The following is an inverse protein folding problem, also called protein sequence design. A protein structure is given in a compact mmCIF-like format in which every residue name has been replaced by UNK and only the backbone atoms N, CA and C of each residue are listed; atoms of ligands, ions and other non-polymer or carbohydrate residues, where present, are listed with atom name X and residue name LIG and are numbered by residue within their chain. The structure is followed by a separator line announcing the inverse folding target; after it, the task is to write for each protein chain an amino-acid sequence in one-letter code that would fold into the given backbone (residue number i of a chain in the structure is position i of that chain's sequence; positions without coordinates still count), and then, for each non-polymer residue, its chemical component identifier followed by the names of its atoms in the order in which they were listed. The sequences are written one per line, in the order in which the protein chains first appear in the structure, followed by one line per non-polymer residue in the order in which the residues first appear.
data_IF_614287025388
#
_entry.id   IF_614287025388
#
_cell.length_a   1.000
_cell.length_b   1.000
_cell.length_c   1.000
_cell.angle_alpha   90.00
_cell.angle_beta   90.00
_cell.angle_gamma   90.00
#
_symmetry.space_group_name_H-M   'P 1'
#
loop_
_entity.id
_entity.type
_entity.pdbx_description
1 polymer ?
#
# COMPACT_ATOMS: atom_id res chain seq x y z
N UNK A 1 32.58 -7.64 -3.66
CA UNK A 1 31.15 -7.92 -2.91
C UNK A 1 31.13 -6.54 -1.84
N UNK A 2 30.16 -5.64 -2.37
CA UNK A 2 30.24 -4.50 -1.60
C UNK A 2 28.68 -4.69 -0.90
N UNK A 3 28.54 -5.04 0.71
CA UNK A 3 27.59 -5.34 1.24
C UNK A 3 26.90 -3.96 1.43
N UNK A 4 25.81 -3.84 0.80
CA UNK A 4 24.94 -2.45 1.28
C UNK A 4 24.78 -2.70 2.93
N UNK A 5 24.68 -1.80 3.87
CA UNK A 5 25.18 -1.79 5.48
C UNK A 5 23.75 -1.41 4.99
N UNK A 6 22.23 -1.70 5.64
CA UNK A 6 21.15 -0.87 6.36
C UNK A 6 21.14 0.96 6.43
N UNK A 7 21.08 1.83 5.98
CA UNK A 7 20.69 3.38 6.77
C UNK A 7 20.85 3.07 8.33
N UNK A 8 19.38 2.29 8.58
CA UNK A 8 19.01 2.12 9.99
C UNK A 8 20.19 1.27 10.70
N UNK A 9 20.98 0.38 10.50
CA UNK A 9 22.24 -0.45 11.09
C UNK A 9 23.40 0.25 11.33
N UNK A 10 23.37 1.24 10.18
CA UNK A 10 24.98 2.00 10.20
C UNK A 10 24.49 3.62 11.03
N UNK A 11 23.04 4.07 11.14
CA UNK A 11 22.74 4.75 12.07
C UNK A 11 22.52 4.54 13.74
N UNK A 12 22.59 3.40 13.87
CA UNK A 12 22.57 2.78 15.73
C UNK A 12 23.19 3.41 16.16
N UNK A 13 22.92 3.54 17.19
CA UNK A 13 23.63 4.84 17.90
C UNK A 13 24.40 6.01 17.73
N UNK A 14 24.23 6.61 16.80
CA UNK A 14 24.38 7.59 16.06
C UNK A 14 23.48 9.05 16.01
N UNK A 15 22.15 8.36 16.14
CA UNK A 15 21.04 8.91 16.08
C UNK A 15 20.81 10.74 16.41
N UNK A 16 21.17 11.05 17.40
CA UNK A 16 21.77 11.98 18.34
C UNK A 16 22.14 13.25 17.65
N UNK A 17 23.32 12.55 16.73
CA UNK A 17 24.31 13.11 15.95
C UNK A 17 23.42 13.25 14.66
N UNK A 18 22.93 12.74 14.22
CA UNK A 18 22.26 12.49 12.60
C UNK A 18 20.96 13.83 12.68
N UNK A 19 20.26 13.40 13.72
CA UNK A 19 18.97 14.50 14.16
C UNK A 19 19.48 16.03 13.99
N UNK A 20 20.34 16.15 15.49
CA UNK A 20 21.38 17.32 15.16
C UNK A 20 21.44 17.92 13.82
N UNK A 21 22.04 17.10 13.25
CA UNK A 21 22.56 17.98 11.51
C UNK A 21 21.38 17.95 10.47
N UNK A 22 19.92 17.19 11.29
CA UNK A 22 18.96 16.80 10.05
C UNK A 22 18.28 18.89 10.68
N UNK A 23 18.56 19.10 11.24
CA UNK A 23 17.93 20.78 12.26
C UNK A 23 16.79 20.08 13.51
N UNK A 24 17.26 19.11 14.27
CA UNK A 24 16.43 18.68 15.51
C UNK A 24 16.76 19.71 16.66
N UNK A 25 16.12 20.29 17.22
CA UNK A 25 16.86 21.55 18.29
C UNK A 25 17.62 20.34 19.18
N UNK A 26 19.27 20.42 19.93
CA UNK A 26 19.05 19.68 20.73
C UNK A 26 19.07 20.00 21.98
N UNK A 27 18.15 20.75 22.48
CA UNK A 27 17.02 20.77 23.75
C UNK A 27 16.17 19.92 23.77
N UNK A 28 15.55 19.10 22.51
CA UNK A 28 14.76 17.88 22.08
C UNK A 28 15.07 16.58 22.84
N UNK A 29 17.18 16.35 22.71
CA UNK A 29 17.72 15.14 22.17
C UNK A 29 18.38 15.03 23.78
N UNK A 30 17.54 15.24 24.79
CA UNK A 30 18.64 15.38 26.14
C UNK A 30 17.96 14.12 27.22
N UNK A 31 17.08 13.47 26.81
CA UNK A 31 16.22 12.07 27.22
C UNK A 31 15.55 12.86 28.50
N UNK A 32 15.30 14.29 29.01
CA UNK A 32 14.29 14.83 29.25
C UNK A 32 13.07 14.67 28.84
N UNK A 33 11.53 14.87 29.24
CA UNK A 33 11.16 15.67 29.28
C UNK A 33 10.73 17.08 28.98
N UNK A 34 10.22 17.40 27.39
CA UNK A 34 10.25 18.76 26.78
C UNK A 34 9.18 19.30 25.95
N UNK A 35 9.52 20.04 25.43
CA UNK A 35 8.82 20.86 23.88
C UNK A 35 8.70 19.83 22.80
N UNK A 36 8.28 19.79 22.05
CA UNK A 36 8.04 18.50 20.89
C UNK A 36 8.71 19.08 19.79
N UNK A 37 9.65 19.12 19.02
CA UNK A 37 10.12 19.33 17.87
C UNK A 37 9.24 19.30 16.85
N UNK A 38 7.80 19.03 16.63
CA UNK A 38 7.25 19.04 15.83
C UNK A 38 5.64 19.47 16.18
N UNK A 39 5.16 19.10 16.94
CA UNK A 39 3.72 19.86 17.52
C UNK A 39 3.98 20.47 18.60
N UNK A 40 5.28 21.58 19.49
CA UNK A 40 5.19 22.15 20.48
C UNK A 40 5.06 21.02 21.50
N UNK A 41 4.63 21.92 22.51
CA UNK A 41 3.49 21.75 23.97
C UNK A 41 4.74 21.88 24.92
N UNK A 42 4.06 21.66 26.32
CA UNK A 42 5.69 22.00 27.04
C UNK A 42 6.83 21.31 27.93
N UNK A 43 5.75 19.51 28.01
CA UNK A 43 6.44 18.41 28.60
C UNK A 43 6.57 17.17 27.79
N UNK A 44 5.88 17.05 26.48
CA UNK A 44 5.29 15.72 26.13
C UNK A 44 6.07 15.18 25.38
N UNK A 45 7.08 15.28 24.84
CA UNK A 45 8.21 14.84 23.73
C UNK A 45 9.29 14.45 24.92
N UNK A 46 10.00 13.04 25.07
CA UNK A 46 11.02 12.77 25.36
C UNK A 46 11.39 12.01 24.25
N UNK A 47 13.10 11.73 23.86
CA UNK A 47 14.16 11.31 22.79
C UNK A 47 14.83 10.03 24.17
N UNK A 48 14.16 8.63 23.86
CA UNK A 48 14.84 8.06 24.61
C UNK A 48 16.38 7.38 24.17
N UNK A 49 15.97 6.95 22.73
CA UNK A 49 17.19 6.78 22.02
C UNK A 49 17.49 5.26 23.03
N UNK A 50 16.62 4.09 23.06
CA UNK A 50 16.87 2.94 23.77
C UNK A 50 17.56 2.19 22.28
N UNK A 51 18.63 0.99 22.95
CA UNK A 51 19.62 0.62 22.24
C UNK A 51 20.16 1.09 20.87
N UNK A 52 20.51 2.32 21.30
CA UNK A 52 20.96 3.25 20.38
C UNK A 52 20.33 3.26 19.11
N UNK A 53 18.44 3.21 18.47
CA UNK A 53 17.78 2.98 17.91
C UNK A 53 17.04 4.54 17.34
N UNK A 54 17.69 5.48 18.39
CA UNK A 54 16.81 6.93 18.25
C UNK A 54 15.53 6.73 18.90
N UNK A 55 15.00 6.44 19.40
CA UNK A 55 13.67 5.61 19.87
C UNK A 55 12.85 7.06 20.27
N UNK A 56 12.07 7.75 20.73
CA UNK A 56 11.39 9.09 21.22
C UNK A 56 9.76 8.50 21.43
N UNK A 57 9.09 9.19 21.93
CA UNK A 57 7.56 9.25 22.82
C UNK A 57 7.24 10.88 22.70
N UNK A 58 5.83 11.12 21.79
CA UNK A 58 5.05 12.35 22.18
C UNK A 58 4.06 12.07 22.41
N UNK A 59 3.31 12.77 23.60
CA UNK A 59 1.89 12.50 24.03
C UNK A 59 1.03 12.95 22.68
N UNK A 60 1.54 13.84 21.84
CA UNK A 60 0.42 14.25 21.10
C UNK A 60 0.64 13.50 19.48
N UNK A 61 2.13 13.10 19.29
CA UNK A 61 2.93 12.76 17.53
C UNK A 61 2.85 11.47 17.88
N UNK A 62 2.50 10.72 18.97
CA UNK A 62 3.02 9.07 18.90
C UNK A 62 4.73 8.73 19.41
N UNK A 63 4.75 7.57 18.98
CA UNK A 63 5.90 6.64 19.29
C UNK A 63 7.00 6.51 17.97
N UNK A 64 8.20 6.48 18.12
CA UNK A 64 8.77 6.03 17.01
C UNK A 64 10.38 5.78 17.39
N UNK A 65 11.30 5.37 16.26
CA UNK A 65 12.64 5.23 16.49
C UNK A 65 13.13 6.39 15.64
N UNK A 66 14.90 6.65 15.19
CA UNK A 66 15.20 7.73 14.95
C UNK A 66 14.82 8.14 13.22
N UNK A 67 14.64 7.45 12.61
CA UNK A 67 14.20 7.05 11.09
C UNK A 67 12.92 7.97 10.99
N UNK A 68 11.57 7.20 12.09
CA UNK A 68 10.60 8.04 11.84
C UNK A 68 10.41 9.57 12.41
N UNK A 69 11.45 9.89 13.66
CA UNK A 69 11.45 10.97 13.98
C UNK A 69 12.05 12.10 12.59
N UNK A 70 13.51 11.44 11.89
CA UNK A 70 13.68 12.15 10.99
C UNK A 70 12.66 12.64 9.82
N UNK A 71 12.05 11.60 9.59
CA UNK A 71 10.94 11.61 8.44
C UNK A 71 9.39 12.83 8.80
N UNK A 72 9.15 12.20 9.79
CA UNK A 72 8.51 12.76 10.83
C UNK A 72 8.78 14.73 10.94
N UNK A 73 9.76 14.99 11.53
CA UNK A 73 10.66 16.27 11.49
C UNK A 73 10.79 16.85 9.95
N UNK A 74 11.45 16.34 9.49
CA UNK A 74 11.58 16.79 7.97
C UNK A 74 10.76 17.16 7.02
N UNK A 75 9.23 16.38 7.26
CA UNK A 75 8.01 16.16 6.57
C UNK A 75 8.34 15.36 4.94
N UNK A 76 9.82 14.81 5.19
CA UNK A 76 10.35 14.01 3.85
C UNK A 76 10.04 12.41 4.03
N UNK A 77 9.80 12.03 2.94
CA UNK A 77 9.21 10.43 2.90
C UNK A 77 10.85 9.79 3.00
N UNK A 78 10.94 8.59 3.17
CA UNK A 78 12.16 7.84 3.14
C UNK A 78 13.02 7.90 2.56
N UNK A 79 12.96 7.30 1.44
CA UNK A 79 13.44 7.45 0.31
C UNK A 79 14.26 9.26 0.22
N UNK A 80 13.53 9.69 0.74
CA UNK A 80 14.29 11.41 0.35
C UNK A 80 14.99 11.66 2.07
N UNK A 81 14.80 11.01 3.13
CA UNK A 81 15.44 10.80 4.18
C UNK A 81 16.38 10.27 4.10
N UNK A 82 16.60 8.82 3.70
CA UNK A 82 17.66 7.66 3.87
C UNK A 82 19.09 8.18 3.56
N UNK A 83 18.58 9.03 1.85
CA UNK A 83 20.29 9.39 1.75
C UNK A 83 20.81 10.27 2.29
N UNK A 84 20.17 11.50 2.75
CA UNK A 84 20.12 12.54 3.32
C UNK A 84 21.37 11.77 4.39
N UNK A 85 20.43 10.97 5.38
CA UNK A 85 21.22 10.38 6.68
C UNK A 85 22.44 9.30 5.58
N UNK A 86 22.45 8.71 5.03
CA UNK A 86 23.90 7.91 4.61
C UNK A 86 24.83 9.30 4.52
N UNK A 87 24.60 10.31 3.57
CA UNK A 87 25.56 11.35 3.08
C UNK A 87 26.30 12.05 4.73
N UNK A 88 25.18 11.86 5.92
CA UNK A 88 25.50 12.59 7.10
C UNK A 88 27.10 11.61 7.38
N UNK A 89 26.23 10.37 7.67
CA UNK A 89 27.07 9.16 7.81
C UNK A 89 28.08 8.89 7.40
N UNK A 90 28.90 9.67 6.25
CA UNK A 90 29.69 9.33 5.25
C UNK A 90 29.57 7.89 5.02
N UNK A 91 28.32 7.49 4.90
CA UNK A 91 27.85 5.79 3.88
C UNK A 91 28.01 6.36 2.57
N UNK A 92 28.71 7.14 1.76
CA UNK A 92 28.82 6.78 0.68
C UNK A 92 29.91 5.75 0.06
N UNK A 93 28.46 5.06 -1.09
CA UNK A 93 28.91 3.95 -1.77
C UNK A 93 29.80 4.88 -2.84
N UNK A 94 30.91 4.46 -2.64
CA UNK A 94 31.89 4.29 -3.97
C UNK A 94 31.18 3.82 -4.66
N UNK A 95 30.17 3.38 -6.08
CA UNK A 95 29.94 2.99 -6.60
C UNK A 95 28.34 2.73 -6.41
N UNK A 96 27.84 3.92 -5.56
CA UNK A 96 26.35 3.90 -5.86
C UNK A 96 26.19 3.70 -7.33
N UNK A 97 25.10 2.55 -8.21
CA UNK A 97 24.57 3.31 -9.45
C UNK A 97 23.59 4.43 -8.98
N UNK A 98 24.12 5.51 -10.03
CA UNK A 98 22.96 6.87 -9.86
C UNK A 98 22.08 6.31 -8.96
N UNK A 99 20.66 6.57 -8.25
CA UNK A 99 19.54 6.94 -7.79
C UNK A 99 18.93 6.37 -9.32
N UNK A 100 17.83 5.38 -9.30
CA UNK A 100 17.58 4.91 -10.84
C UNK A 100 17.15 6.27 -11.17
N UNK A 101 17.45 6.48 -12.29
CA UNK A 101 17.30 7.87 -13.12
C UNK A 101 15.55 8.15 -12.71
N UNK A 102 15.50 9.45 -12.14
CA UNK A 102 14.05 9.38 -12.00
C UNK A 102 13.88 9.12 -13.43
N UNK A 103 12.82 7.68 -13.82
CA UNK A 103 11.75 7.63 -15.22
C UNK A 103 11.33 8.83 -15.28
N UNK A 104 11.22 9.62 -16.64
CA UNK A 104 10.66 10.75 -16.96
C UNK A 104 9.88 10.16 -17.41
N UNK A 105 8.33 11.15 -17.43
CA UNK A 105 7.00 10.78 -17.15
C UNK A 105 6.84 10.28 -18.63
N UNK A 106 7.74 10.53 -19.62
CA UNK A 106 7.38 9.77 -21.04
C UNK A 106 8.19 8.17 -20.94
N UNK A 107 9.38 7.91 -20.47
CA UNK A 107 9.76 6.52 -20.23
C UNK A 107 8.40 5.77 -19.10
N UNK A 108 7.86 6.79 -18.23
CA UNK A 108 6.87 5.86 -17.44
C UNK A 108 5.59 5.38 -18.23
N UNK A 109 5.42 6.57 -19.24
CA UNK A 109 4.24 6.30 -19.99
C UNK A 109 4.48 5.05 -21.19
N UNK A 110 6.09 5.13 -22.12
CA UNK A 110 6.17 4.05 -22.81
C UNK A 110 6.42 2.88 -22.26
N UNK A 111 6.93 2.64 -20.61
CA UNK A 111 6.71 1.13 -20.41
C UNK A 111 5.55 0.86 -19.94
N UNK A 112 4.40 1.56 -19.62
CA UNK A 112 3.00 0.77 -19.34
C UNK A 112 2.52 0.56 -20.46
N UNK A 113 2.66 1.45 -21.36
CA UNK A 113 2.33 1.16 -22.55
C UNK A 113 2.52 -0.64 -23.56
N UNK A 114 4.18 -0.74 -22.71
CA UNK A 114 4.17 -2.24 -23.68
C UNK A 114 4.06 -3.29 -22.44
N UNK A 115 3.92 -2.63 -21.00
CA UNK A 115 2.98 -3.91 -20.11
C UNK A 115 1.74 -4.38 -20.87
N UNK A 116 0.93 -3.06 -21.04
CA UNK A 116 -0.29 -3.43 -21.52
C UNK A 116 -0.69 -3.93 -23.00
N UNK A 117 0.34 -3.98 -23.82
CA UNK A 117 0.07 -4.79 -24.93
C UNK A 117 0.83 -5.74 -24.66
N UNK A 118 1.06 -6.51 -23.58
CA UNK A 118 0.90 -7.35 -23.84
C UNK A 118 0.41 -8.59 -22.93
N UNK A 119 -1.14 -7.68 -22.66
CA UNK A 119 -2.01 -8.08 -21.76
C UNK A 119 -3.39 -8.07 -22.71
N UNK A 120 -4.08 -9.35 -22.56
CA UNK A 120 -5.46 -9.70 -23.25
C UNK A 120 -6.21 -9.72 -22.05
N UNK A 121 -7.37 -8.95 -22.36
CA UNK A 121 -9.05 -9.05 -21.29
C UNK A 121 -8.92 -10.48 -21.11
N UNK A 122 -9.20 -10.58 -19.87
CA UNK A 122 -9.50 -11.89 -19.23
C UNK A 122 -10.59 -12.27 -19.35
N UNK A 123 -10.48 -13.69 -19.77
CA UNK A 123 -11.38 -15.06 -20.28
C UNK A 123 -12.02 -15.89 -19.19
N UNK A 124 -12.53 -16.17 -19.62
CA UNK A 124 -13.05 -18.06 -19.01
C UNK A 124 -12.31 -18.96 -19.69
N UNK A 125 -11.60 -19.86 -18.27
CA UNK A 125 -10.70 -20.75 -18.47
C UNK A 125 -9.18 -20.35 -18.81
N UNK A 126 -9.18 -19.10 -18.44
CA UNK A 126 -7.66 -18.38 -18.48
C UNK A 126 -7.10 -18.76 -17.14
N UNK A 127 -5.42 -18.40 -17.00
CA UNK A 127 -4.85 -18.40 -15.55
C UNK A 127 -5.52 -17.37 -14.13
N UNK A 128 -6.07 -16.24 -14.78
CA UNK A 128 -6.29 -15.15 -14.00
C UNK A 128 -7.92 -15.49 -13.60
N UNK A 129 -8.50 -16.29 -14.58
CA UNK A 129 -9.91 -16.83 -14.16
C UNK A 129 -9.87 -18.31 -12.99
N UNK A 130 -8.73 -18.88 -13.45
CA UNK A 130 -8.33 -19.88 -12.64
C UNK A 130 -8.07 -19.46 -11.39
N UNK A 131 -7.80 -18.58 -10.92
CA UNK A 131 -6.61 -17.92 -9.63
C UNK A 131 -7.98 -17.17 -9.28
N UNK A 132 -8.78 -16.68 -9.94
CA UNK A 132 -10.10 -15.66 -9.40
C UNK A 132 -11.09 -16.87 -8.54
N UNK A 133 -11.52 -17.85 -9.70
CA UNK A 133 -11.70 -18.73 -9.32
C UNK A 133 -11.65 -20.01 -8.16
N UNK A 134 -10.59 -20.18 -7.86
CA UNK A 134 -9.65 -20.44 -6.77
C UNK A 134 -9.88 -19.68 -5.64
N UNK A 135 -9.85 -19.02 -5.82
CA UNK A 135 -10.13 -17.66 -4.32
C UNK A 135 -11.78 -17.43 -4.32
N UNK A 136 -12.11 -17.82 -5.11
CA UNK A 136 -14.04 -18.16 -4.77
C UNK A 136 -14.99 -16.88 -5.58
N UNK A 137 -13.61 -16.04 -5.92
CA UNK A 137 -14.31 -14.77 -6.43
C UNK A 137 -14.26 -14.68 -8.04
N UNK A 138 -14.21 -15.73 -8.74
CA UNK A 138 -14.56 -15.88 -10.60
C UNK A 138 -15.85 -14.94 -10.83
N UNK A 139 -16.04 -14.63 -12.21
CA UNK A 139 -16.94 -14.19 -12.92
C UNK A 139 -17.14 -14.41 -14.40
N UNK A 140 -18.49 -14.68 -14.83
CA UNK A 140 -18.83 -14.90 -15.94
C UNK A 140 -18.18 -13.82 -16.91
N UNK A 141 -18.27 -12.49 -16.39
CA UNK A 141 -17.53 -11.60 -17.30
C UNK A 141 -16.76 -10.54 -16.54
N UNK A 142 -15.40 -10.75 -16.61
CA UNK A 142 -14.69 -9.78 -16.14
C UNK A 142 -14.31 -7.96 -16.41
N UNK A 143 -14.82 -7.32 -15.18
CA UNK A 143 -14.16 -6.18 -15.92
C UNK A 143 -12.95 -5.55 -16.85
N UNK A 144 -13.30 -4.70 -17.76
CA UNK A 144 -11.98 -4.00 -18.54
C UNK A 144 -10.64 -3.99 -18.17
N UNK A 145 -11.02 -3.53 -16.74
CA UNK A 145 -9.66 -2.96 -16.09
C UNK A 145 -8.75 -4.55 -15.41
N UNK A 146 -9.34 -5.58 -15.74
CA UNK A 146 -8.69 -6.88 -15.01
C UNK A 146 -7.89 -7.17 -16.34
N UNK A 147 -7.10 -7.81 -16.65
CA UNK A 147 -6.48 -8.35 -18.23
C UNK A 147 -5.22 -9.55 -17.57
N UNK A 148 -5.37 -10.16 -18.68
CA UNK A 148 -4.77 -11.29 -18.57
C UNK A 148 -3.22 -11.63 -19.37
N UNK A 149 -1.73 -11.38 -18.54
CA UNK A 149 -0.68 -11.61 -19.38
C UNK A 149 -0.43 -12.98 -19.09
N UNK A 150 0.18 -13.49 -20.38
CA UNK A 150 0.72 -15.15 -20.73
C UNK A 150 2.00 -15.50 -19.87
N UNK A 151 2.74 -14.29 -20.43
CA UNK A 151 4.02 -13.80 -19.93
C UNK A 151 4.69 -12.64 -19.83
N UNK A 152 5.13 -12.29 -18.59
CA UNK A 152 5.14 -10.82 -18.11
C UNK A 152 6.29 -10.78 -16.82
N UNK A 153 7.65 -10.37 -17.66
CA UNK A 153 8.84 -10.25 -16.72
C UNK A 153 8.50 -9.77 -15.20
N UNK A 154 9.19 -10.76 -14.82
CA UNK A 154 8.77 -10.43 -12.83
C UNK A 154 9.60 -9.50 -12.17
N UNK A 155 10.71 -9.27 -12.73
CA UNK A 155 11.33 -8.43 -12.03
C UNK A 155 12.58 -9.23 -11.15
N UNK A 156 12.58 -10.20 -11.37
CA UNK A 156 13.84 -11.75 -10.52
C UNK A 156 14.76 -12.22 -11.57
N UNK A 157 14.54 -11.93 -13.02
CA UNK A 157 14.85 -12.81 -14.44
C UNK A 157 14.03 -13.49 -15.12
N UNK A 158 12.72 -13.94 -14.70
CA UNK A 158 11.71 -14.54 -15.43
C UNK A 158 10.77 -14.17 -15.81
N UNK A 159 10.07 -15.05 -16.52
CA UNK A 159 8.86 -15.22 -17.20
C UNK A 159 7.14 -15.54 -16.72
N UNK A 160 6.45 -14.81 -15.63
CA UNK A 160 5.58 -15.45 -15.36
C UNK A 160 4.25 -15.06 -15.89
N UNK A 161 2.87 -16.01 -16.30
CA UNK A 161 1.71 -15.11 -15.80
C UNK A 161 1.28 -14.46 -15.22
N UNK A 162 0.08 -13.17 -15.13
CA UNK A 162 0.37 -12.21 -14.19
C UNK A 162 -1.46 -12.11 -15.10
N UNK A 163 -2.37 -11.74 -13.88
CA UNK A 163 -3.18 -10.65 -13.45
C UNK A 163 -2.67 -9.14 -13.78
N UNK A 164 -3.00 -8.20 -14.53
CA UNK A 164 -2.73 -7.12 -15.07
C UNK A 164 -3.71 -5.97 -14.65
N UNK A 165 -4.03 -5.34 -13.34
CA UNK A 165 -5.02 -4.37 -12.81
C UNK A 165 -4.65 -2.93 -13.87
N UNK A 166 -5.69 -2.52 -14.07
CA UNK A 166 -5.49 -1.27 -14.54
C UNK A 166 -5.86 -0.11 -13.52
N UNK A 167 -4.71 0.62 -13.27
CA UNK A 167 -4.98 1.87 -12.47
C UNK A 167 -5.68 2.84 -12.45
N UNK A 168 -6.57 3.64 -12.38
CA UNK A 168 -7.35 4.66 -12.69
C UNK A 168 -7.08 5.59 -11.47
N UNK A 169 -7.00 6.72 -11.61
CA UNK A 169 -7.44 7.96 -11.14
C UNK A 169 -8.60 8.51 -10.68
N UNK A 170 -8.88 9.34 -10.16
CA UNK A 170 -9.96 9.57 -9.36
C UNK A 170 -10.89 10.17 -11.17
N UNK A 171 -10.32 10.85 -11.82
CA UNK A 171 -11.27 11.25 -13.08
C UNK A 171 -10.94 10.18 -13.77
N UNK A 172 -11.12 8.92 -13.64
CA UNK A 172 -10.63 7.65 -14.57
C UNK A 172 -10.25 7.50 -15.44
N UNK A 173 -9.17 8.15 -15.83
CA UNK A 173 -7.72 8.20 -16.45
C UNK A 173 -7.22 7.04 -15.90
N UNK A 174 -6.47 6.70 -16.81
CA UNK A 174 -5.54 5.38 -16.73
C UNK A 174 -4.28 5.61 -16.44
N UNK A 175 -3.23 5.60 -14.89
CA UNK A 175 -2.78 6.29 -14.10
C UNK A 175 -0.99 5.15 -14.19
N UNK A 176 -1.77 4.34 -14.42
CA UNK A 176 -0.67 2.96 -13.33
C UNK A 176 -1.12 1.40 -14.10
N UNK A 177 -0.36 0.45 -13.74
CA UNK A 177 -0.92 -1.05 -13.69
C UNK A 177 -0.45 -1.57 -12.36
N UNK A 178 -0.94 -2.58 -12.14
CA UNK A 178 -0.69 -3.21 -10.92
C UNK A 178 -0.71 -4.68 -11.03
N UNK A 179 0.40 -5.66 -10.81
CA UNK A 179 0.94 -7.17 -11.71
C UNK A 179 1.04 -8.34 -10.60
N UNK A 180 -0.12 -8.62 -10.81
CA UNK A 180 -0.17 -9.72 -9.68
C UNK A 180 0.31 -11.49 -9.98
N UNK A 181 1.60 -11.85 -10.02
CA UNK A 181 2.29 -12.63 -10.68
C UNK A 181 1.51 -14.29 -10.03
N UNK A 182 0.89 -15.11 -11.17
CA UNK A 182 0.27 -16.12 -10.45
C UNK A 182 1.40 -17.24 -10.47
N UNK A 183 0.63 -18.77 -10.23
CA UNK A 183 1.78 -19.52 -10.65
C UNK A 183 1.21 -20.30 -11.96
N UNK A 184 2.27 -21.24 -12.52
CA UNK A 184 1.62 -21.53 -14.14
C UNK A 184 0.28 -22.83 -13.77
N UNK A 185 -0.05 -23.18 -12.82
CA UNK A 185 -1.45 -23.91 -12.12
C UNK A 185 -2.57 -23.12 -12.43
N UNK A 186 -2.23 -21.55 -12.44
CA UNK A 186 -3.14 -20.43 -12.14
C UNK A 186 -3.94 -20.19 -10.45
N UNK A 187 -3.77 -21.60 -9.60
CA UNK A 187 -4.39 -21.77 -8.25
C UNK A 187 -3.87 -20.84 -7.12
N UNK A 188 -2.22 -19.90 -7.62
CA UNK A 188 -2.39 -19.28 -6.40
C UNK A 188 -1.56 -17.39 -7.06
N UNK A 189 -0.75 -17.20 -6.02
CA UNK A 189 0.26 -16.06 -6.18
C UNK A 189 1.70 -17.29 -6.75
N UNK A 190 2.14 -16.38 -7.58
CA UNK A 190 4.12 -17.25 -7.69
C UNK A 190 4.54 -17.11 -6.32
N UNK A 191 5.33 -17.82 -6.45
CA UNK A 191 5.87 -18.38 -5.54
C UNK A 191 7.20 -17.29 -5.26
N UNK A 192 7.21 -16.38 -4.84
CA UNK A 192 8.36 -15.14 -5.21
C UNK A 192 8.38 -14.06 -4.25
N UNK A 193 9.50 -13.23 -3.75
CA UNK A 193 9.61 -12.44 -2.86
C UNK A 193 7.80 -10.98 -2.43
N UNK A 194 8.38 -10.54 -3.59
CA UNK A 194 6.66 -9.88 -4.00
C UNK A 194 5.89 -10.34 -4.68
N UNK A 195 4.90 -11.07 -5.12
CA UNK A 195 4.15 -11.46 -6.10
C UNK A 195 3.31 -10.49 -6.32
N UNK A 196 3.33 -9.35 -5.56
CA UNK A 196 1.93 -8.08 -5.91
C UNK A 196 3.16 -7.03 -6.62
N UNK A 197 3.10 -6.18 -7.38
CA UNK A 197 4.05 -5.41 -7.93
C UNK A 197 3.31 -4.03 -8.39
N UNK A 198 3.11 -2.93 -8.20
CA UNK A 198 2.74 -1.86 -8.76
C UNK A 198 3.94 -1.46 -9.90
N UNK A 199 3.87 -0.83 -10.98
CA UNK A 199 4.41 0.14 -11.82
C UNK A 199 5.23 1.33 -11.22
N UNK A 200 6.45 1.47 -11.35
CA UNK A 200 7.06 2.49 -10.52
C UNK A 200 6.47 4.30 -11.29
N UNK A 201 6.43 5.08 -10.63
CA UNK A 201 5.87 6.10 -10.69
C UNK A 201 5.13 6.69 -9.36
N UNK A 202 4.66 7.88 -9.37
CA UNK A 202 4.04 8.79 -8.37
C UNK A 202 2.42 7.99 -9.07
N UNK A 203 1.40 8.17 -8.09
CA UNK A 203 0.16 8.04 -8.59
C UNK A 203 -0.39 9.06 -7.88
N UNK A 204 -1.78 9.80 -8.17
CA UNK A 204 -2.65 10.78 -7.83
C UNK A 204 -3.45 9.97 -6.92
N UNK A 205 -3.43 11.08 -5.66
CA UNK A 205 -4.32 10.53 -4.79
C UNK A 205 -5.90 10.35 -5.15
N UNK A 206 -6.44 8.98 -4.74
CA UNK A 206 -7.81 8.50 -5.10
C UNK A 206 -7.35 7.58 -6.12
N UNK A 207 -6.16 7.26 -6.56
CA UNK A 207 -6.02 5.97 -7.55
C UNK A 207 -6.71 4.31 -6.79
N UNK A 208 -6.68 4.24 -7.55
CA UNK A 208 -7.54 2.65 -7.49
C UNK A 208 -7.74 1.45 -8.83
N UNK A 209 -7.87 0.66 -8.73
CA UNK A 209 -8.40 -0.76 -9.45
C UNK A 209 -9.82 -0.40 -9.08
N UNK A 210 -11.05 0.13 -10.72
CA UNK A 210 -12.55 -0.12 -10.86
C UNK A 210 -12.37 -1.26 -10.95
N UNK A 211 -13.64 -1.93 -10.11
CA UNK A 211 -13.94 -3.52 -10.74
C UNK A 211 -15.33 -3.67 -11.13
N UNK A 212 -15.91 -2.42 -11.29
CA UNK A 212 -17.08 -2.37 -11.80
C UNK A 212 -17.74 -0.85 -12.16
N UNK A 213 -18.37 -0.29 -13.17
CA UNK A 213 -18.73 0.32 -13.74
C UNK A 213 -19.63 1.46 -12.46
N UNK A 214 -19.72 2.79 -12.21
CA UNK A 214 -20.05 3.18 -11.28
C UNK A 214 -20.97 4.42 -11.53
N UNK A 215 -22.36 4.17 -11.49
CA UNK A 215 -23.54 5.27 -11.79
C UNK A 215 -24.09 5.90 -10.76
N UNK A 216 -23.55 6.20 -9.70
CA UNK A 216 -24.32 6.84 -8.65
C UNK A 216 -24.43 6.08 -7.20
N UNK A 217 -24.73 6.28 -5.90
CA UNK A 217 -25.20 5.67 -4.68
C UNK A 217 -23.95 5.56 -3.94
N UNK A 218 -24.35 4.72 -2.92
CA UNK A 218 -23.13 3.64 -2.23
C UNK A 218 -22.10 3.31 -3.26
N UNK A 219 -20.99 3.28 -2.72
CA UNK A 219 -20.02 2.21 -3.33
C UNK A 219 -18.82 1.75 -1.96
N UNK A 220 -17.96 1.01 -2.63
CA UNK A 220 -17.58 0.24 -1.66
C UNK A 220 -15.92 0.50 -1.95
N UNK A 221 -15.09 0.12 -1.10
CA UNK A 221 -13.69 0.66 -1.25
C UNK A 221 -13.33 -0.56 -0.75
N UNK A 222 -12.34 -1.23 -0.83
CA UNK A 222 -11.48 -2.33 -0.14
C UNK A 222 -10.10 -2.34 -0.42
N UNK A 223 -8.57 -3.22 0.41
CA UNK A 223 -7.54 -3.09 0.23
C UNK A 223 -7.41 -3.85 -1.24
N UNK A 224 -7.64 -4.95 -1.27
CA UNK A 224 -7.48 -6.30 -2.56
C UNK A 224 -8.59 -6.33 -3.29
N UNK A 225 -7.93 -6.75 -4.38
CA UNK A 225 -9.08 -7.03 -5.27
C UNK A 225 -9.58 -8.48 -5.12
N UNK A 226 -8.85 -9.34 -4.18
CA UNK A 226 -9.67 -10.55 -3.78
C UNK A 226 -10.86 -10.12 -2.91
N UNK A 227 -10.33 -9.30 -2.12
CA UNK A 227 -11.60 -8.63 -1.09
C UNK A 227 -12.36 -7.99 -1.33
N UNK A 228 -12.25 -7.05 -2.16
CA UNK A 228 -13.39 -6.29 -3.25
C UNK A 228 -14.73 -6.87 -3.81
N UNK A 229 -14.02 -8.03 -4.57
CA UNK A 229 -14.76 -8.58 -4.99
C UNK A 229 -15.41 -9.56 -4.44
N UNK A 230 -14.94 -10.16 -3.38
CA UNK A 230 -15.95 -10.94 -2.15
C UNK A 230 -16.88 -9.89 -1.43
N UNK A 231 -16.29 -8.91 -0.96
CA UNK A 231 -17.50 -8.15 -0.88
C UNK A 231 -18.25 -7.28 -1.26
N UNK A 232 -18.27 -7.08 -2.62
CA UNK A 232 -19.41 -6.70 -3.52
C UNK A 232 -20.61 -7.92 -3.62
N UNK A 233 -19.86 -9.41 -3.59
CA UNK A 233 -20.58 -10.23 -3.46
C UNK A 233 -21.50 -10.37 -2.20
N UNK A 234 -20.56 -10.02 -1.20
CA UNK A 234 -21.56 -10.55 0.59
C UNK A 234 -22.29 -9.54 0.50
N UNK A 235 -22.09 -7.95 0.21
CA UNK A 235 -23.15 -6.81 0.44
C UNK A 235 -23.92 -6.05 -0.85
N UNK A 236 -23.47 -6.99 -1.93
CA UNK A 236 -24.66 -7.02 -3.31
C UNK A 236 -24.55 -5.09 -3.50
N UNK A 237 -23.14 -4.50 -3.79
CA UNK A 237 -22.70 -3.28 -3.82
C UNK A 237 -21.79 -3.18 -4.87
N UNK A 238 -21.66 -2.05 -5.32
CA UNK A 238 -20.24 -2.05 -6.28
C UNK A 238 -18.70 -1.62 -5.33
N UNK A 239 -17.53 -2.43 -5.14
CA UNK A 239 -16.52 -2.06 -4.57
C UNK A 239 -15.38 -2.25 -5.57
N UNK A 240 -14.28 -1.46 -5.44
CA UNK A 240 -13.22 -0.73 -6.03
C UNK A 240 -12.22 -1.43 -5.13
N UNK A 241 -10.80 -1.70 -5.39
CA UNK A 241 -9.84 -2.08 -4.91
C UNK A 241 -8.43 -0.49 -4.88
N UNK A 242 -8.44 -0.39 -3.52
CA UNK A 242 -7.14 0.49 -3.35
C UNK A 242 -5.67 0.23 -3.23
N UNK A 243 -5.83 -1.14 -3.70
CA UNK A 243 -4.07 -2.03 -3.84
C UNK A 243 -3.53 -2.58 -2.53
N UNK A 244 -3.35 -1.13 -1.82
CA UNK A 244 -2.50 -1.30 -0.35
C UNK A 244 -3.24 -0.22 0.58
N UNK A 245 -2.73 -0.57 1.81
CA UNK A 245 -3.20 0.16 2.69
C UNK A 245 -2.92 1.94 2.61
N UNK A 246 -1.84 2.10 2.26
CA UNK A 246 -1.51 4.06 1.84
C UNK A 246 -2.46 4.29 1.46
N UNK A 247 -2.52 3.55 0.05
CA UNK A 247 -3.71 3.74 -1.04
C UNK A 247 -4.83 4.00 -0.59
N UNK A 248 -5.59 2.73 0.28
CA UNK A 248 -6.94 3.05 0.80
C UNK A 248 -7.03 4.19 1.71
N UNK A 249 -5.88 4.51 2.78
CA UNK A 249 -6.11 6.11 3.08
C UNK A 249 -6.03 7.15 2.60
N UNK A 250 -5.85 7.20 1.31
CA UNK A 250 -5.64 8.39 0.62
C UNK A 250 -6.61 8.39 -0.94
N UNK A 251 -7.27 7.26 -0.61
CA UNK A 251 -8.67 6.91 -1.62
C UNK A 251 -9.44 8.30 -1.71
N UNK A 252 -10.04 8.49 -2.43
CA UNK A 252 -11.20 9.52 -2.64
C UNK A 252 -12.39 8.97 -3.87
N UNK A 253 -13.59 9.11 -3.41
CA UNK A 253 -14.95 8.76 -4.11
C UNK A 253 -15.16 9.67 -5.21
N UNK A 254 -15.65 9.18 -6.27
CA UNK A 254 -16.00 9.58 -7.36
C UNK A 254 -16.90 10.85 -6.78
N UNK A 255 -17.43 11.50 -8.17
CA UNK A 255 -18.33 12.63 -7.91
C UNK A 255 -20.21 11.66 -8.56
N UNK A 256 -20.98 12.00 -7.27
CA UNK A 256 -22.32 11.01 -7.36
C UNK A 256 -22.35 10.12 -6.06
N UNK A 257 -20.73 9.67 -5.87
CA UNK A 257 -20.99 9.08 -4.45
C UNK A 257 -21.75 9.63 -3.08
N UNK A 258 -23.08 9.27 -2.59
CA UNK A 258 -23.65 9.58 -1.42
C UNK A 258 -22.87 9.08 -0.18
N UNK A 259 -22.43 7.69 -0.50
CA UNK A 259 -22.56 7.13 0.55
C UNK A 259 -20.66 5.96 0.66
N UNK A 260 -19.95 5.66 1.46
CA UNK A 260 -18.78 4.83 1.26
C UNK A 260 -18.55 3.90 2.23
N UNK A 261 -18.96 2.89 1.81
CA UNK A 261 -18.30 1.44 2.71
C UNK A 261 -16.77 0.86 2.74
N UNK A 262 -16.57 0.70 3.60
CA UNK A 262 -15.04 0.67 3.54
C UNK A 262 -14.83 -0.52 3.85
N UNK A 263 -14.20 -2.19 3.26
CA UNK A 263 -13.97 -3.08 3.84
C UNK A 263 -12.70 -3.18 4.33
N UNK A 264 -12.51 -3.18 5.30
CA UNK A 264 -10.99 -3.63 5.97
C UNK A 264 -10.67 -4.81 6.79
N UNK A 265 -9.55 -5.49 6.08
CA UNK A 265 -8.87 -6.62 6.86
C UNK A 265 -9.15 -6.89 7.88
N UNK A 266 -9.02 -7.76 8.95
CA UNK A 266 -8.88 -7.61 10.28
C UNK A 266 -7.00 -8.43 10.55
N UNK A 267 -6.47 -7.36 10.33
CA UNK A 267 -5.17 -7.64 10.65
C UNK A 267 -5.16 -7.34 12.16
N UNK A 268 -4.08 -8.51 12.65
CA UNK A 268 -3.52 -8.60 13.94
C UNK A 268 -3.03 -7.60 14.48
N UNK A 269 -2.21 -7.08 13.40
CA UNK A 269 -1.38 -5.48 13.68
C UNK A 269 -1.97 -4.34 13.60
N UNK A 270 -3.11 -4.66 13.20
CA UNK A 270 -4.15 -3.17 13.11
C UNK A 270 -3.84 -2.31 11.47
N UNK A 271 -2.72 -2.89 10.36
CA UNK A 271 -2.71 -1.98 9.67
C UNK A 271 -3.72 -1.95 8.99
N UNK A 272 -4.62 -2.47 8.38
CA UNK A 272 -5.94 -2.11 7.51
C UNK A 272 -6.48 -1.59 7.95
N UNK A 273 -6.99 -2.33 9.53
CA UNK A 273 -8.12 -0.89 10.16
C UNK A 273 -7.80 0.43 10.65
N UNK A 274 -6.37 0.63 10.89
CA UNK A 274 -5.65 1.55 10.92
C UNK A 274 -6.42 2.55 9.21
N UNK A 275 -5.53 2.20 8.35
CA UNK A 275 -5.89 2.48 7.22
C UNK A 275 -7.42 2.88 6.67
N UNK A 276 -8.20 2.01 7.02
CA UNK A 276 -9.97 1.98 7.00
C UNK A 276 -10.62 3.85 7.67
N UNK A 277 -9.94 3.57 9.44
CA UNK A 277 -10.76 4.63 9.97
C UNK A 277 -9.70 6.05 9.73
N UNK A 278 -8.64 5.50 9.01
CA UNK A 278 -7.94 7.02 8.45
C UNK A 278 -8.83 7.62 7.25
N UNK A 279 -9.24 7.19 6.62
CA UNK A 279 -9.99 7.17 5.16
C UNK A 279 -11.49 7.55 5.65
N UNK A 280 -12.20 6.59 6.63
CA UNK A 280 -13.78 6.98 7.39
C UNK A 280 -13.48 8.39 8.03
N UNK A 281 -12.66 8.94 8.69
CA UNK A 281 -12.53 10.06 9.57
C UNK A 281 -12.26 11.03 8.40
N UNK A 282 -10.99 11.39 7.23
CA UNK A 282 -11.06 12.34 6.66
C UNK A 282 -12.22 12.17 5.27
N UNK A 283 -13.43 11.60 5.09
CA UNK A 283 -14.38 11.53 4.46
C UNK A 283 -15.38 11.77 5.60
N UNK A 284 -16.18 11.55 6.43
CA UNK A 284 -16.62 12.11 7.46
C UNK A 284 -16.65 13.38 7.93
N UNK A 285 -15.57 13.90 8.15
CA UNK A 285 -15.31 15.33 7.90
C UNK A 285 -15.59 16.05 7.01
N UNK A 286 -15.62 15.43 5.86
CA UNK A 286 -16.09 16.37 4.74
C UNK A 286 -17.50 15.93 4.34
N UNK A 287 -18.73 15.94 5.73
CA UNK A 287 -20.13 15.55 5.45
C UNK A 287 -20.44 14.57 4.90
N UNK A 288 -19.79 13.22 4.31
CA UNK A 288 -19.91 12.08 3.39
C UNK A 288 -20.40 10.94 4.60
N UNK A 289 -21.26 10.29 4.11
CA UNK A 289 -21.82 9.21 5.20
C UNK A 289 -21.06 7.89 4.85
N UNK A 290 -20.22 7.33 5.82
CA UNK A 290 -19.25 6.73 5.80
C UNK A 290 -19.24 5.39 6.75
N UNK A 291 -19.47 4.11 6.21
CA UNK A 291 -19.30 2.62 6.78
C UNK A 291 -18.14 1.95 7.29
N UNK A 292 -17.37 1.36 7.98
CA UNK A 292 -16.30 0.82 8.35
C UNK A 292 -16.93 -0.73 8.67
N UNK A 293 -16.56 -1.65 7.47
CA UNK A 293 -16.81 -3.18 7.94
C UNK A 293 -15.82 -4.06 7.54
N UNK A 294 -15.62 -4.88 8.89
CA UNK A 294 -14.47 -5.43 9.31
C UNK A 294 -14.58 -7.04 9.39
N UNK A 295 -14.14 -7.94 9.00
CA UNK A 295 -14.59 -9.28 9.18
C UNK A 295 -14.46 -9.82 10.74
N UNK A 296 -15.36 -10.61 11.30
CA UNK A 296 -15.36 -10.46 12.93
C UNK A 296 -13.90 -11.29 13.34
N UNK A 297 -13.51 -12.46 12.54
CA UNK A 297 -12.60 -13.43 13.14
C UNK A 297 -10.88 -12.51 12.68
N UNK A 298 -9.98 -12.47 13.74
CA UNK A 298 -8.64 -11.77 13.47
C UNK A 298 -7.82 -12.26 12.36
N UNK A 299 -7.20 -11.80 11.65
CA UNK A 299 -6.56 -12.06 10.62
C UNK A 299 -7.02 -12.68 9.06
N UNK A 300 -8.65 -12.76 9.03
CA UNK A 300 -9.56 -12.92 7.98
C UNK A 300 -9.77 -11.46 7.34
N UNK A 301 -9.84 -11.47 5.97
CA UNK A 301 -10.38 -10.79 5.46
C UNK A 301 -11.71 -11.15 4.61
N UNK A 302 -12.62 -10.37 3.55
CA UNK A 302 -13.39 -10.42 2.96
C UNK A 302 -14.01 -11.70 1.95
N UNK A 303 -12.54 -12.08 1.28
CA UNK A 303 -12.51 -13.40 0.66
C UNK A 303 -12.02 -14.52 1.56
N UNK A 304 -12.05 -14.81 2.48
CA UNK A 304 -11.86 -15.70 3.42
C UNK A 304 -12.88 -15.74 3.88
N UNK A 305 -13.97 -14.71 4.55
CA UNK A 305 -15.25 -15.04 5.10
C UNK A 305 -16.40 -15.62 3.69
N UNK A 306 -15.81 -14.97 2.84
CA UNK A 306 -17.12 -14.95 1.27
C UNK A 306 -16.51 -16.82 1.04
N UNK A 307 -15.31 -17.52 1.08
CA UNK A 307 -15.00 -18.99 0.92
C UNK A 307 -15.51 -19.58 1.65
N UNK A 308 -15.54 -19.50 3.21
CA UNK A 308 -15.85 -20.00 4.43
C UNK A 308 -17.53 -20.17 4.29
N UNK A 309 -18.48 -19.38 3.75
CA UNK A 309 -19.78 -19.20 3.87
C UNK A 309 -20.04 -20.63 3.21
N UNK A 310 -19.06 -20.59 1.61
CA UNK A 310 -19.61 -21.41 0.70
C UNK A 310 -18.98 -23.16 0.46
N UNK A 311 -17.99 -23.09 1.64
CA UNK A 311 -17.81 -24.42 1.87
C UNK A 311 -19.03 -25.32 2.59
N UNK A 312 -18.24 -27.00 1.84
CA UNK A 312 -19.51 -27.43 2.74
C UNK A 312 -20.12 -28.04 3.65
N UNK A 313 -20.78 -27.93 4.25
CA UNK A 313 -20.93 -28.07 6.02
C UNK A 313 -20.46 -29.33 6.12
N UNK A 314 -19.28 -29.08 7.09
CA UNK A 314 -18.45 -30.41 7.40
C UNK A 314 -16.86 -29.68 7.27
N UNK A 315 -16.45 -28.56 6.68
CA UNK A 315 -15.39 -28.20 6.16
C UNK A 315 -15.61 -26.69 7.13
N UNK A 316 -16.31 -26.07 7.48
CA UNK A 316 -16.35 -24.60 7.93
C UNK A 316 -15.34 -24.64 9.18
N UNK A 317 -14.49 -23.92 9.31
CA UNK A 317 -13.73 -23.41 10.12
C UNK A 317 -14.19 -22.50 11.33
#
# INVERSE_FOLDING_TARGET
MTFHRKTADVAKGKWRGILLRLGVPSGALTGKHGPCPMCGGTDRFRFDNKEGRGTWICGACGAGDGMALAMQFTGKAFNEVAPEIDMILGNEVVGAEKPASEITEAQRKTALREVYAQTVPVQSGDLVDAYLTARGVGDLVYHRTLRFAPALRDGEGGLRPALVSVVQGPDGANVSLHRTFLRPDGKAKAEMATPRKLMPGKLPDGACVRLCDFTGGPLGIAEGIETAKAASSLYYLPVWAALNAAMLARWQPPEGCDEVVIFSDNDPKFGGQAAAFTLAHRLACKGMAVNVLTPPIPGEDFADMWMNRHRPKGERR
#
